data_IF_773371914004
#
_entry.id   IF_773371914004
#
_cell.length_a   1.000
_cell.length_b   1.000
_cell.length_c   1.000
_cell.angle_alpha   90.00
_cell.angle_beta   90.00
_cell.angle_gamma   90.00
#
_symmetry.space_group_name_H-M   'P 1'
#
loop_
_entity.id
_entity.type
_entity.pdbx_description
1 polymer ?
#
# COMPACT_ATOMS: atom_id res chain seq x y z
N UNK A 1 6.10 5.65 -13.55
CA UNK A 1 4.90 6.44 -14.35
C UNK A 1 3.75 5.35 -13.93
N UNK A 2 2.64 6.30 -13.89
CA UNK A 2 1.52 5.18 -13.54
C UNK A 2 0.72 4.51 -14.38
N UNK A 3 0.65 3.45 -13.76
CA UNK A 3 -0.20 2.37 -14.56
C UNK A 3 -1.94 2.03 -14.21
N UNK A 4 -2.20 2.00 -15.57
CA UNK A 4 -3.57 1.84 -15.05
C UNK A 4 -3.76 0.09 -14.88
N UNK A 5 -4.53 0.16 -13.71
CA UNK A 5 -5.01 -1.59 -13.29
C UNK A 5 -6.26 -1.31 -12.22
N UNK A 6 -7.28 -2.05 -13.16
CA UNK A 6 -8.66 -2.13 -11.92
C UNK A 6 -8.50 -3.35 -11.20
N UNK A 7 -7.53 -4.03 -11.16
CA UNK A 7 -7.51 -5.29 -10.70
C UNK A 7 -6.41 -5.71 -9.52
N UNK A 8 -5.53 -4.30 -9.56
CA UNK A 8 -4.94 -4.12 -8.59
C UNK A 8 -5.65 -3.91 -6.73
N UNK A 9 -5.09 -4.42 -5.63
CA UNK A 9 -5.66 -4.49 -4.75
C UNK A 9 -3.92 -4.32 -3.66
N UNK A 10 -4.23 -3.91 -2.47
CA UNK A 10 -3.17 -3.73 -1.26
C UNK A 10 -4.60 -5.01 -0.14
N UNK A 11 -3.53 -5.77 0.85
CA UNK A 11 -4.21 -6.19 1.46
C UNK A 11 -3.27 -6.01 3.13
N UNK A 12 -3.58 -6.66 3.77
CA UNK A 12 -2.94 -7.13 5.55
C UNK A 12 -3.65 -9.06 5.55
N UNK A 13 -1.94 -9.26 5.82
CA UNK A 13 -2.61 -10.57 6.51
C UNK A 13 -2.30 -10.64 7.90
N UNK A 14 -2.33 -9.90 8.58
CA UNK A 14 -2.36 -9.43 9.88
C UNK A 14 -2.45 -7.94 10.43
N UNK A 15 -3.08 -7.70 11.51
CA UNK A 15 -3.20 -5.67 11.18
C UNK A 15 -3.18 -5.46 13.08
N UNK A 16 -2.97 -4.75 13.66
CA UNK A 16 -3.14 -4.75 15.26
C UNK A 16 -4.29 -4.67 15.77
N UNK A 17 -5.29 -4.80 14.84
CA UNK A 17 -6.87 -4.48 15.36
C UNK A 17 -7.68 -6.19 15.23
N UNK A 18 -6.87 -6.65 15.06
CA UNK A 18 -7.53 -8.79 15.02
C UNK A 18 -8.25 -8.93 14.31
N UNK A 19 -8.52 -7.74 12.91
CA UNK A 19 -9.15 -7.67 11.79
C UNK A 19 -8.79 -9.53 11.15
N UNK A 20 -9.47 -9.65 10.60
CA UNK A 20 -9.16 -11.11 9.78
C UNK A 20 -8.40 -10.47 8.23
N UNK A 21 -7.49 -11.55 7.64
CA UNK A 21 -6.42 -10.94 6.72
C UNK A 21 -7.57 -10.20 5.82
N UNK A 22 -7.35 -9.05 5.27
CA UNK A 22 -8.44 -7.94 4.21
C UNK A 22 -7.32 -7.89 3.29
N UNK A 23 -8.50 -7.60 2.39
CA UNK A 23 -8.37 -6.90 0.61
C UNK A 23 -9.30 -6.08 0.39
N UNK A 24 -8.34 -4.94 0.02
CA UNK A 24 -8.82 -3.46 -0.12
C UNK A 24 -8.58 -3.38 -2.28
N UNK A 25 -9.78 -3.43 -2.66
CA UNK A 25 -9.47 -3.16 -3.96
C UNK A 25 -9.22 -1.81 -4.32
N UNK A 26 -8.59 -1.30 -5.78
CA UNK A 26 -8.48 -0.38 -6.49
C UNK A 26 -9.90 0.68 -7.03
N UNK A 27 -10.16 1.81 -6.18
CA UNK A 27 -11.55 2.44 -6.54
C UNK A 27 -11.59 3.00 -7.86
N UNK A 28 -12.80 2.36 -8.68
CA UNK A 28 -13.15 2.02 -9.79
C UNK A 28 -12.54 3.77 -10.90
N UNK A 29 -12.86 4.95 -9.78
CA UNK A 29 -12.56 6.34 -10.37
C UNK A 29 -10.82 6.63 -10.36
N UNK A 30 -9.85 5.73 -9.52
CA UNK A 30 -8.67 6.06 -9.36
C UNK A 30 -7.41 5.21 -10.26
N UNK A 31 -7.96 4.05 -11.29
CA UNK A 31 -7.34 2.64 -11.68
C UNK A 31 -6.71 3.45 -12.47
N UNK A 32 -6.37 4.55 -13.33
CA UNK A 32 -5.04 5.06 -14.14
C UNK A 32 -4.15 5.29 -13.22
N UNK A 33 -4.10 5.37 -11.86
CA UNK A 33 -3.36 5.80 -10.95
C UNK A 33 -3.03 4.70 -9.85
N UNK A 34 -3.42 3.23 -9.70
CA UNK A 34 -3.22 2.70 -9.34
C UNK A 34 -2.08 2.05 -8.80
N UNK A 35 -0.63 2.34 -9.58
CA UNK A 35 0.15 1.44 -9.35
C UNK A 35 1.89 2.93 -10.12
N UNK A 36 2.56 3.20 -9.20
CA UNK A 36 3.43 4.17 -10.18
C UNK A 36 4.68 3.43 -9.81
N UNK A 37 5.21 3.12 -11.23
CA UNK A 37 6.43 1.99 -11.51
C UNK A 37 7.96 3.63 -11.65
N UNK A 38 8.53 4.06 -11.02
CA UNK A 38 9.60 5.19 -10.92
C UNK A 38 10.67 4.21 -10.59
N UNK A 39 11.58 4.80 -11.49
CA UNK A 39 13.31 4.52 -10.98
C UNK A 39 13.73 5.25 -9.68
N UNK A 40 13.06 5.92 -8.96
CA UNK A 40 13.74 6.60 -8.33
C UNK A 40 13.37 6.44 -6.57
N UNK A 41 12.21 5.97 -6.48
CA UNK A 41 11.95 5.30 -5.16
C UNK A 41 10.98 3.96 -5.58
N UNK A 42 10.92 3.31 -4.65
CA UNK A 42 10.64 2.01 -4.22
C UNK A 42 8.60 2.06 -4.48
N UNK A 43 7.97 0.88 -4.61
CA UNK A 43 6.88 0.62 -4.46
C UNK A 43 6.11 1.79 -4.77
N UNK A 44 4.77 2.09 -5.30
CA UNK A 44 4.12 3.25 -4.83
C UNK A 44 2.52 2.47 -5.26
N UNK A 45 1.80 2.75 -4.09
CA UNK A 45 0.40 2.07 -4.84
C UNK A 45 -0.61 3.23 -4.32
N UNK A 46 -1.30 3.73 -5.24
CA UNK A 46 -2.23 4.72 -5.17
C UNK A 46 -2.10 6.19 -5.63
N UNK A 47 -2.81 6.97 -6.19
CA UNK A 47 -2.47 8.58 -5.62
C UNK A 47 -2.56 8.92 -4.66
N UNK A 48 -1.58 9.42 -4.22
CA UNK A 48 -1.43 10.41 -2.70
C UNK A 48 -1.22 8.96 -2.00
N UNK A 49 -0.15 8.26 -1.58
CA UNK A 49 0.21 6.88 -1.72
C UNK A 49 -0.36 6.40 -0.36
N UNK A 50 -1.33 5.67 -1.20
CA UNK A 50 -2.00 4.73 0.45
C UNK A 50 -1.01 3.37 0.83
N UNK A 51 0.23 3.17 0.34
CA UNK A 51 1.21 2.49 0.38
C UNK A 51 2.70 2.96 -0.59
N UNK A 52 3.69 2.94 0.58
CA UNK A 52 4.74 3.96 0.12
C UNK A 52 6.13 3.41 0.82
N UNK A 53 7.10 2.32 -0.47
CA UNK A 53 7.81 2.08 0.51
C UNK A 53 9.25 2.72 0.36
N UNK A 54 10.22 3.16 0.99
CA UNK A 54 10.94 4.18 0.93
C UNK A 54 12.19 3.70 0.42
N UNK A 55 13.28 4.23 -0.66
CA UNK A 55 14.60 3.44 -0.61
C UNK A 55 15.12 3.30 1.37
N UNK A 56 16.16 2.31 0.92
CA UNK A 56 16.58 1.46 2.51
C UNK A 56 15.46 1.99 3.88
N UNK A 57 14.52 1.07 2.85
CA UNK A 57 13.19 0.90 4.06
C UNK A 57 13.41 0.04 4.94
N UNK A 58 14.84 -0.80 5.38
CA UNK A 58 15.00 -1.62 6.54
C UNK A 58 15.80 -0.73 7.45
N UNK A 59 16.08 0.11 7.04
CA UNK A 59 17.30 1.37 7.74
C UNK A 59 16.80 2.47 8.08
N UNK A 60 15.30 3.05 7.37
CA UNK A 60 14.96 4.32 7.57
C UNK A 60 13.44 4.03 8.58
N UNK A 61 12.63 5.23 8.79
CA UNK A 61 11.37 5.06 8.72
C UNK A 61 10.34 5.93 7.95
N UNK A 62 10.91 5.92 6.92
CA UNK A 62 10.49 6.91 5.82
C UNK A 62 9.30 6.61 4.78
N UNK A 63 8.96 5.00 4.90
CA UNK A 63 7.65 4.53 4.67
C UNK A 63 7.00 4.39 5.20
N UNK A 64 5.82 4.42 4.15
CA UNK A 64 4.55 5.06 5.01
C UNK A 64 3.14 4.67 4.60
N UNK A 65 2.13 4.78 4.93
CA UNK A 65 0.72 4.23 4.64
C UNK A 65 0.07 6.09 4.73
N UNK A 66 -1.21 6.38 3.75
CA UNK A 66 -1.60 7.26 3.71
C UNK A 66 -3.39 6.60 3.43
N UNK A 67 -3.75 5.45 3.52
CA UNK A 67 -5.00 4.86 3.64
C UNK A 67 -5.88 5.98 3.75
N UNK A 68 -7.35 5.65 3.39
CA UNK A 68 -7.54 5.19 1.91
C UNK A 68 -7.43 6.25 0.72
N UNK A 69 -6.60 6.72 0.03
CA UNK A 69 -7.00 8.06 -0.45
C UNK A 69 -7.38 7.29 -2.30
N UNK A 70 -7.24 6.19 -2.51
CA UNK A 70 -7.15 5.24 -3.51
C UNK A 70 -7.61 4.05 -3.98
N UNK A 71 -7.13 3.27 -2.78
CA UNK A 71 -8.33 1.75 -2.35
C UNK A 71 -8.98 1.85 -1.72
N UNK A 72 -10.04 1.26 -1.43
CA UNK A 72 -11.48 1.27 -0.70
C UNK A 72 -11.08 0.94 0.56
N UNK A 73 -11.76 1.63 1.62
CA UNK A 73 -11.45 1.01 3.24
C UNK A 73 -12.93 0.77 3.59
N UNK A 74 -13.01 -0.68 3.57
CA UNK A 74 -13.82 -1.72 4.00
C UNK A 74 -14.01 -2.39 5.87
N UNK A 75 -12.81 -1.26 6.52
CA UNK A 75 -12.73 -1.06 7.88
C UNK A 75 -12.86 -0.66 8.55
N UNK A 76 -13.24 0.67 7.85
CA UNK A 76 -13.47 1.94 8.49
C UNK A 76 -12.20 2.62 9.47
N UNK A 77 -11.06 1.63 9.34
CA UNK A 77 -9.86 1.85 10.46
C UNK A 77 -8.67 3.34 9.69
N UNK A 78 -9.08 3.46 7.74
CA UNK A 78 -8.30 3.92 7.58
C UNK A 78 -6.76 3.25 7.36
N UNK A 79 -5.61 4.66 7.41
CA UNK A 79 -4.05 4.33 8.04
C UNK A 79 -3.74 3.35 9.04
N UNK A 80 -4.82 3.40 10.01
CA UNK A 80 -4.57 2.65 11.19
C UNK A 80 -4.29 1.45 11.19
N UNK A 81 -5.29 0.82 10.09
CA UNK A 81 -5.72 -0.83 9.76
C UNK A 81 -3.98 -1.43 9.45
N UNK A 82 -3.39 -1.26 8.45
CA UNK A 82 -1.70 -1.62 7.95
C UNK A 82 -0.82 -1.93 9.87
N UNK A 83 0.05 -1.19 9.81
CA UNK A 83 1.22 -0.70 11.17
C UNK A 83 0.52 -0.47 11.88
N UNK A 84 -0.46 -0.18 12.45
CA UNK A 84 -0.79 1.05 13.18
C UNK A 84 -0.33 2.09 13.63
N UNK A 85 0.57 2.52 12.58
CA UNK A 85 1.62 4.14 12.36
C UNK A 85 1.16 4.72 11.45
N UNK A 86 1.39 5.68 11.03
CA UNK A 86 1.45 6.31 9.70
C UNK A 86 2.81 5.58 8.83
N UNK A 87 4.08 5.98 9.57
CA UNK A 87 5.47 5.90 9.10
C UNK A 87 5.90 4.18 9.87
N UNK A 88 6.30 3.55 9.05
CA UNK A 88 7.10 2.02 9.25
C UNK A 88 8.54 2.42 9.02
N UNK A 89 9.22 0.96 9.45
CA UNK A 89 10.69 0.35 8.67
C UNK A 89 10.04 -0.98 8.62
N UNK A 90 10.56 -1.06 7.06
CA UNK A 90 10.15 -2.70 6.61
C UNK A 90 11.17 -3.76 6.92
N UNK A 91 10.61 -4.36 7.57
CA UNK A 91 12.18 -5.79 8.47
C UNK A 91 12.60 -6.24 7.12
N UNK A 92 11.54 -6.65 5.83
CA UNK A 92 11.79 -7.63 4.69
C UNK A 92 11.09 -6.90 3.64
N UNK A 93 11.98 -7.51 2.71
CA UNK A 93 10.67 -6.92 1.28
C UNK A 93 10.66 -8.39 0.03
N UNK A 94 9.81 -9.37 -0.33
CA UNK A 94 9.66 -10.09 -0.52
C UNK A 94 8.56 -9.87 -1.80
N UNK A 95 9.32 -10.38 -3.32
CA UNK A 95 8.57 -10.26 -4.38
C UNK A 95 8.31 -11.33 -5.15
N UNK A 96 6.82 -11.90 -5.79
CA UNK A 96 6.35 -13.12 -6.23
C UNK A 96 5.78 -12.70 -7.50
N UNK A 97 5.99 -13.31 -8.58
CA UNK A 97 5.50 -13.45 -9.88
C UNK A 97 4.76 -14.98 -10.11
N UNK A 98 3.67 -15.05 -11.08
CA UNK A 98 3.36 -16.37 -11.60
C UNK A 98 4.26 -16.54 -12.83
N UNK A 99 3.96 -17.35 -12.83
CA UNK A 99 5.37 -18.14 -13.99
C UNK A 99 4.99 -18.54 -15.25
#
# INVERSE_FOLDING_TARGET
>A
SWKNDNTAFIFTLTNPHNIPPTKYLINPDQTESAVNHHSSYGPYFGAGPDMYLANASNSNNSSYTNFPSSYVDTTGKGNNTFTGARNFTASDIEVFKLA
#
